data_IF_399216231687
#
_entry.id   IF_399216231687
#
_cell.length_a   1.000
_cell.length_b   1.000
_cell.length_c   1.000
_cell.angle_alpha   90.00
_cell.angle_beta   90.00
_cell.angle_gamma   90.00
#
_symmetry.space_group_name_H-M   'P 1'
#
loop_
_entity.id
_entity.type
_entity.pdbx_description
1 polymer ?
#
# COMPACT_ATOMS: atom_id res chain seq x y z
N UNK A 1 5.22 0.60 -21.44
CA UNK A 1 6.51 0.58 -20.23
C UNK A 1 5.91 -0.19 -19.16
N UNK A 2 6.29 -1.51 -18.85
CA UNK A 2 5.94 -1.83 -17.75
C UNK A 2 5.63 -1.05 -16.07
N UNK A 3 5.13 -0.57 -15.78
CA UNK A 3 4.69 0.33 -14.54
C UNK A 3 5.25 -0.61 -13.51
N UNK A 4 6.17 0.17 -12.70
CA UNK A 4 6.23 -0.93 -11.22
C UNK A 4 5.54 -0.71 -10.47
N UNK A 5 5.20 -1.69 -10.29
CA UNK A 5 4.44 -2.13 -8.52
C UNK A 5 5.59 -2.48 -7.57
N UNK A 6 5.17 -1.55 -6.24
CA UNK A 6 6.19 -1.74 -5.30
C UNK A 6 5.48 -2.70 -3.97
N UNK A 7 6.02 -4.07 -4.11
CA UNK A 7 5.60 -4.49 -2.76
C UNK A 7 6.37 -4.28 -1.59
N UNK A 8 5.92 -3.87 -0.40
CA UNK A 8 6.15 -3.52 0.92
C UNK A 8 6.19 -4.76 1.68
N UNK A 9 7.01 -5.57 2.40
CA UNK A 9 6.86 -6.56 3.42
C UNK A 9 7.72 -6.46 4.43
N UNK A 10 6.94 -6.09 5.55
CA UNK A 10 7.28 -5.41 6.88
C UNK A 10 7.74 -6.60 7.71
N UNK A 11 8.54 -6.17 9.18
CA UNK A 11 8.74 -7.11 9.97
C UNK A 11 7.59 -7.46 10.66
N UNK A 12 7.72 -8.95 11.38
CA UNK A 12 6.34 -9.44 12.05
C UNK A 12 6.58 -8.71 13.77
N UNK A 13 6.90 -7.80 13.94
CA UNK A 13 7.36 -7.22 15.25
C UNK A 13 6.30 -5.64 14.74
N UNK A 14 5.91 -5.19 13.58
CA UNK A 14 5.33 -3.97 13.00
C UNK A 14 3.70 -4.63 13.14
N UNK A 15 2.90 -3.85 14.54
CA UNK A 15 1.09 -4.10 14.34
C UNK A 15 0.51 -4.43 13.06
N UNK A 16 -0.37 -4.93 12.56
CA UNK A 16 -0.71 -5.03 11.13
C UNK A 16 -1.74 -3.84 11.42
N UNK A 17 -2.49 -4.05 12.18
CA UNK A 17 -3.56 -3.04 12.80
C UNK A 17 -2.94 -1.19 12.70
N UNK A 18 -1.34 -0.81 13.26
CA UNK A 18 -1.23 -0.20 13.37
C UNK A 18 -0.49 0.26 11.19
N UNK A 19 -0.09 -0.23 10.77
CA UNK A 19 0.41 -0.80 9.40
C UNK A 19 -0.85 -0.25 8.52
N UNK A 20 -1.93 -0.69 8.45
CA UNK A 20 -3.35 -0.32 8.42
C UNK A 20 -3.78 1.17 8.09
N UNK A 21 -3.60 1.44 9.67
CA UNK A 21 -3.75 3.03 9.55
C UNK A 21 -3.16 3.94 8.99
N UNK A 22 -1.57 3.48 9.53
CA UNK A 22 -0.68 4.28 8.23
C UNK A 22 -0.85 4.16 6.66
N UNK A 23 -1.44 3.17 6.19
CA UNK A 23 -1.79 3.08 5.12
C UNK A 23 -3.29 4.13 4.40
N UNK A 24 -4.05 3.86 5.23
CA UNK A 24 -5.04 4.53 5.36
C UNK A 24 -4.98 6.36 5.59
N UNK A 25 -4.03 6.47 6.17
CA UNK A 25 -3.14 7.89 6.32
C UNK A 25 -2.49 8.44 5.15
N UNK A 26 -1.91 6.81 4.72
CA UNK A 26 -1.21 7.85 3.52
C UNK A 26 -2.52 8.14 2.56
N UNK A 27 -3.42 7.21 1.59
CA UNK A 27 -4.73 6.96 1.40
C UNK A 27 -4.99 8.82 1.58
N UNK A 28 -5.57 8.84 2.27
CA UNK A 28 -5.72 10.48 2.72
C UNK A 28 -5.46 11.83 2.40
N UNK A 29 -3.66 11.45 2.88
CA UNK A 29 -2.57 12.48 2.46
C UNK A 29 -2.69 12.70 0.99
N UNK A 30 -2.63 11.49 0.41
CA UNK A 30 -2.63 11.73 -1.05
C UNK A 30 -3.79 12.18 -1.87
N UNK A 31 -5.43 11.68 -1.46
CA UNK A 31 -6.83 13.00 -1.63
C UNK A 31 -6.33 13.97 -1.48
N UNK A 32 -5.94 14.32 -0.19
CA UNK A 32 -5.06 16.08 -0.22
C UNK A 32 -4.82 16.44 -1.21
N UNK A 33 -3.76 16.17 -2.10
CA UNK A 33 -3.28 16.07 -3.31
C UNK A 33 -3.99 16.21 -4.49
N UNK A 34 -4.10 15.03 -4.61
CA UNK A 34 -5.25 14.83 -6.22
C UNK A 34 -6.57 15.05 -6.28
N UNK A 35 -7.13 15.08 -5.36
CA UNK A 35 -8.87 14.93 -5.10
C UNK A 35 -8.87 13.77 -4.52
N UNK A 36 -10.10 13.19 -4.12
CA UNK A 36 -10.69 12.06 -3.97
C UNK A 36 -11.11 11.28 -5.32
N UNK A 37 -11.47 11.43 -5.85
CA UNK A 37 -12.17 10.97 -7.34
C UNK A 37 -10.92 10.54 -7.97
N UNK A 38 -10.11 11.20 -8.08
CA UNK A 38 -8.84 10.51 -9.11
C UNK A 38 -8.02 10.04 -8.22
N UNK A 39 -8.01 10.04 -6.72
CA UNK A 39 -7.33 8.87 -6.35
C UNK A 39 -7.68 7.66 -5.99
N UNK A 40 -9.23 8.03 -5.66
CA UNK A 40 -9.79 6.11 -6.10
C UNK A 40 -9.46 5.77 -7.75
N UNK A 41 -9.30 6.35 -8.55
CA UNK A 41 -9.22 5.57 -10.02
C UNK A 41 -7.68 5.21 -10.09
N UNK A 42 -6.91 5.95 -9.42
CA UNK A 42 -5.09 5.89 -9.90
C UNK A 42 -4.57 5.37 -9.01
N UNK A 43 -4.88 5.57 -7.41
CA UNK A 43 -4.15 4.57 -6.55
C UNK A 43 -4.33 3.32 -5.95
N UNK A 44 -4.20 2.42 -7.07
CA UNK A 44 -4.41 1.11 -6.93
C UNK A 44 -3.21 0.55 -6.12
N UNK A 45 -3.87 -0.37 -4.72
CA UNK A 45 -3.14 -0.91 -3.84
C UNK A 45 -3.90 -2.15 -3.08
N UNK A 46 -3.30 -2.63 -2.52
CA UNK A 46 -3.73 -4.13 -1.56
C UNK A 46 -3.03 -3.95 -0.29
N UNK A 47 -3.53 -4.67 0.73
CA UNK A 47 -3.32 -4.97 2.12
C UNK A 47 -3.13 -6.18 2.43
N UNK A 48 -2.25 -6.83 2.82
CA UNK A 48 -2.33 -8.38 3.43
C UNK A 48 -2.53 -8.77 4.81
N UNK A 49 -2.97 -8.16 6.15
CA UNK A 49 -2.30 -8.17 7.14
C UNK A 49 -1.92 -9.18 7.41
N UNK A 50 -1.81 -10.50 6.88
CA UNK A 50 -1.89 -11.55 7.86
C UNK A 50 0.33 -11.27 7.35
N UNK A 51 0.39 -11.38 6.26
CA UNK A 51 2.04 -11.27 5.92
C UNK A 51 2.61 -9.87 5.92
N UNK A 52 1.90 -8.52 6.53
CA UNK A 52 2.28 -7.17 6.32
C UNK A 52 2.68 -6.93 5.61
N UNK A 53 2.28 -7.33 4.54
CA UNK A 53 2.06 -7.07 2.86
C UNK A 53 1.58 -5.72 2.48
N UNK A 54 1.80 -4.48 1.80
CA UNK A 54 1.43 -3.56 1.06
C UNK A 54 2.12 -3.41 -0.33
N UNK A 55 0.94 -3.19 -1.14
CA UNK A 55 1.38 -3.55 -2.62
C UNK A 55 1.08 -2.11 -3.21
N UNK A 56 1.62 -0.91 -3.67
CA UNK A 56 1.12 -0.13 -4.34
C UNK A 56 1.35 0.33 -5.79
N UNK A 57 0.53 0.24 -6.64
CA UNK A 57 0.72 0.66 -8.21
C UNK A 57 1.31 2.16 -8.00
N UNK A 58 2.51 2.24 -8.92
CA UNK A 58 2.94 3.55 -9.50
C UNK A 58 3.06 3.94 -10.84
N UNK A 59 2.10 3.50 -11.63
CA UNK A 59 1.91 3.22 -13.20
C UNK A 59 1.54 4.78 -13.26
N UNK A 60 0.36 5.34 -12.62
CA UNK A 60 -0.13 6.75 -12.44
C UNK A 60 1.17 7.97 -11.40
N UNK A 61 0.50 9.01 -11.96
CA UNK A 61 1.67 10.21 -10.77
C UNK A 61 0.50 9.37 -9.47
N UNK A 62 -0.49 9.77 -9.27
CA UNK A 62 -1.09 9.83 -8.15
C UNK A 62 -0.25 8.55 -6.98
N UNK A 63 -0.31 7.07 -7.88
CA UNK A 63 0.49 6.10 -7.52
C UNK A 63 2.23 6.41 -6.92
N UNK A 64 2.55 7.28 -7.71
CA UNK A 64 4.01 7.11 -6.98
C UNK A 64 3.57 8.26 -5.83
N UNK A 65 3.23 9.51 -6.02
CA UNK A 65 2.96 9.97 -4.56
C UNK A 65 2.18 9.20 -3.55
N UNK A 66 1.17 8.45 -3.83
CA UNK A 66 1.29 7.83 -2.50
C UNK A 66 2.20 6.73 -2.09
N UNK A 67 3.02 6.31 -3.29
CA UNK A 67 4.07 5.44 -2.80
C UNK A 67 5.24 6.42 -1.83
N UNK A 68 5.41 7.12 -2.10
CA UNK A 68 6.59 8.85 -1.03
C UNK A 68 5.55 8.89 -0.09
N UNK A 69 4.53 9.05 0.09
CA UNK A 69 3.81 9.57 1.34
C UNK A 69 3.72 8.09 2.05
N UNK A 70 3.60 7.04 1.86
CA UNK A 70 3.47 5.52 2.64
C UNK A 70 5.23 5.29 3.05
N UNK A 71 5.63 5.33 2.36
CA UNK A 71 7.53 5.12 2.80
C UNK A 71 7.78 6.33 4.10
N UNK A 72 7.11 7.62 3.05
CA UNK A 72 7.78 8.84 4.53
C UNK A 72 6.80 8.47 5.85
N UNK A 73 5.79 7.96 5.91
CA UNK A 73 4.97 7.62 7.41
C UNK A 73 5.50 6.73 7.73
N UNK A 74 5.40 5.32 7.21
CA UNK A 74 5.94 3.76 7.51
C UNK A 74 7.53 4.35 8.30
N UNK A 75 8.02 4.59 7.33
CA UNK A 75 9.74 5.11 8.08
C UNK A 75 9.71 5.87 9.51
N UNK A 76 8.74 6.83 9.32
CA UNK A 76 8.84 7.85 10.65
C UNK A 76 8.21 6.88 12.16
N UNK A 77 7.67 6.37 11.66
CA UNK A 77 6.34 5.51 12.72
C UNK A 77 7.11 3.80 13.01
N UNK A 78 7.48 3.39 12.23
CA UNK A 78 8.17 1.59 12.73
C UNK A 78 9.62 1.82 12.44
N UNK A 79 10.22 2.81 11.68
CA UNK A 79 11.87 3.10 11.49
C UNK A 79 12.02 2.71 9.96
N UNK A 80 12.96 3.24 9.59
CA UNK A 80 13.73 2.84 8.00
C UNK A 80 13.94 1.77 7.64
N UNK A 81 14.29 1.11 8.77
CA UNK A 81 14.66 -0.57 8.48
C UNK A 81 13.65 -1.25 8.77
N UNK A 82 12.00 -1.50 8.97
CA UNK A 82 11.27 -2.05 9.64
C UNK A 82 10.64 -3.00 8.12
N UNK A 83 10.73 -2.53 6.99
CA UNK A 83 10.30 -2.95 5.97
C UNK A 83 11.57 -2.95 4.73
N UNK A 84 11.03 -4.07 3.75
CA UNK A 84 11.71 -4.29 2.91
C UNK A 84 10.99 -3.70 1.06
N UNK A 85 11.67 -3.58 0.63
CA UNK A 85 10.78 -2.84 -1.02
C UNK A 85 11.14 -3.79 -2.31
N UNK A 86 10.49 -4.56 -2.61
CA UNK A 86 10.50 -5.27 -3.67
C UNK A 86 9.67 -4.49 -5.09
N UNK A 87 10.19 -4.63 -6.08
CA UNK A 87 9.73 -4.28 -7.19
C UNK A 87 9.34 -5.24 -8.13
N UNK A 88 8.03 -5.27 -8.54
CA UNK A 88 7.55 -6.12 -9.11
C UNK A 88 7.28 -5.46 -10.55
N UNK A 89 7.65 -6.52 -11.88
CA UNK A 89 7.10 -6.05 -13.21
C UNK A 89 5.78 -6.10 -13.60
N UNK A 90 5.09 -6.91 -12.82
CA UNK A 90 3.67 -7.51 -12.66
C UNK A 90 2.95 -8.29 -11.83
N UNK A 91 2.05 -7.77 -10.80
CA UNK A 91 0.48 -7.96 -10.97
C UNK A 91 -0.25 -7.95 -9.29
N UNK A 92 -1.16 -6.73 -9.39
CA UNK A 92 -1.62 -6.44 -8.34
C UNK A 92 -2.65 -7.91 -8.39
N UNK A 93 -2.26 -8.95 -7.67
CA UNK A 93 -3.53 -10.20 -7.65
C UNK A 93 -4.24 -9.49 -6.04
N UNK A 94 -5.71 -8.97 -6.67
CA UNK A 94 -6.51 -9.04 -5.35
C UNK A 94 -6.75 -10.02 -4.79
N UNK A 95 -7.50 -9.84 -3.50
CA UNK A 95 -6.92 -10.48 -2.86
C UNK A 95 -8.88 -11.71 -3.00
N UNK A 96 -8.96 -12.84 -2.97
CA UNK A 96 -10.15 -13.39 -3.29
C UNK A 96 -10.83 -12.97 -2.12
N UNK A 97 -12.37 -12.50 -2.84
CA UNK A 97 -12.94 -12.21 -1.72
C UNK A 97 -13.31 -13.32 -0.81
N UNK A 98 -13.43 -13.68 0.69
CA UNK A 98 -13.59 -14.20 1.54
C UNK A 98 -15.40 -14.92 0.85
N UNK A 99 -15.07 -16.08 0.76
CA UNK A 99 -16.36 -17.19 0.63
C UNK A 99 -17.39 -17.18 1.69
N UNK A 100 -18.64 -16.75 1.93
CA UNK A 100 -19.41 -16.55 2.79
C UNK A 100 -19.29 -18.02 3.62
N UNK A 101 -19.10 -17.61 4.83
CA UNK A 101 -19.12 -18.94 5.61
C UNK A 101 -20.57 -19.89 5.47
N UNK A 102 -20.91 -20.73 5.21
CA UNK A 102 -21.98 -22.05 5.51
C UNK A 102 -22.82 -21.76 6.65
N UNK A 103 -23.78 -21.18 7.23
CA UNK A 103 -24.59 -20.87 8.22
C UNK A 103 -24.71 -22.35 8.96
#
# INVERSE_FOLDING_TARGET
MTDPMYRYVFDPAVPAEELGATLVLSRLAVEALHGESQTRLDAAHAFEARTRTVVIDASTAVGRDFNRLFVGFTAREFGPDSFRVERDPLELVPHPRAEPVPA
#
